data_IF_673196550958
#
_entry.id   IF_673196550958
#
_cell.length_a   1.000
_cell.length_b   1.000
_cell.length_c   1.000
_cell.angle_alpha   90.00
_cell.angle_beta   90.00
_cell.angle_gamma   90.00
#
_symmetry.space_group_name_H-M   'P 1'
#
loop_
_entity.id
_entity.type
_entity.pdbx_description
1 polymer ?
#
# COMPACT_ATOMS: atom_id res chain seq x y z
N UNK A 1 11.36 18.18 -2.71
CA UNK A 1 10.53 19.02 -2.34
C UNK A 1 10.87 18.51 -0.61
N UNK A 2 9.87 20.03 0.00
CA UNK A 2 10.30 19.93 1.59
C UNK A 2 8.74 19.08 2.38
N UNK A 3 9.04 17.69 2.60
CA UNK A 3 7.95 17.27 2.97
C UNK A 3 7.59 17.15 4.37
N UNK A 4 8.66 17.58 5.38
CA UNK A 4 8.10 18.43 6.79
C UNK A 4 7.05 19.84 6.74
N UNK A 5 7.12 20.85 5.61
CA UNK A 5 6.46 22.22 5.47
C UNK A 5 5.30 21.74 4.71
N UNK A 6 5.56 20.26 4.12
CA UNK A 6 4.09 19.62 3.36
C UNK A 6 3.08 19.20 4.58
N UNK A 7 3.50 19.14 5.48
CA UNK A 7 3.19 17.88 6.35
C UNK A 7 2.10 19.03 7.22
N UNK A 8 3.39 20.36 7.90
CA UNK A 8 2.80 21.22 8.61
C UNK A 8 1.66 21.86 8.16
N UNK A 9 1.44 22.26 6.84
CA UNK A 9 0.77 22.53 5.98
C UNK A 9 -0.64 21.95 6.05
N UNK A 10 -0.88 20.38 6.00
CA UNK A 10 -1.91 19.80 6.20
C UNK A 10 -2.82 19.82 7.50
N UNK A 11 -1.57 19.78 8.57
CA UNK A 11 -1.86 20.37 10.12
C UNK A 11 -2.72 21.78 9.96
N UNK A 12 -2.11 22.68 9.64
CA UNK A 12 -2.67 23.79 9.50
C UNK A 12 -4.04 23.90 9.15
N UNK A 13 -4.44 22.72 7.92
CA UNK A 13 -5.81 22.79 6.97
C UNK A 13 -6.87 22.16 8.09
N UNK A 14 -6.60 21.29 8.96
CA UNK A 14 -7.41 20.30 9.92
C UNK A 14 -7.50 18.98 9.25
N UNK A 15 -6.52 18.43 8.30
CA UNK A 15 -6.60 17.03 7.96
C UNK A 15 -6.79 16.08 9.57
N UNK A 16 -7.42 15.04 9.57
CA UNK A 16 -7.29 13.75 10.10
C UNK A 16 -6.11 13.36 10.37
N UNK A 17 -5.29 12.91 8.95
CA UNK A 17 -4.39 12.12 8.62
C UNK A 17 -3.68 12.39 7.18
N UNK A 18 -2.59 11.75 7.03
CA UNK A 18 -1.83 12.04 5.89
C UNK A 18 -1.42 10.28 5.65
N UNK A 19 -1.57 9.67 4.74
CA UNK A 19 -1.02 8.41 3.75
C UNK A 19 -0.05 9.20 3.32
N UNK A 20 1.28 8.71 2.71
CA UNK A 20 2.76 9.05 2.49
C UNK A 20 2.55 8.11 1.59
N UNK A 21 2.69 8.67 -0.07
CA UNK A 21 2.65 7.59 -1.26
C UNK A 21 4.45 8.11 -2.30
N UNK A 22 4.67 7.06 -2.63
CA UNK A 22 5.62 8.37 -3.75
C UNK A 22 5.39 7.48 -5.35
N UNK A 23 6.34 8.34 -6.54
CA UNK A 23 5.97 8.09 -7.88
C UNK A 23 7.67 7.08 -8.11
N UNK A 24 7.58 6.49 -7.27
CA UNK A 24 9.36 5.40 -8.03
C UNK A 24 8.64 4.35 -7.51
N UNK A 25 7.75 3.59 -7.29
CA UNK A 25 7.35 2.24 -7.17
C UNK A 25 7.47 1.53 -8.07
N UNK A 26 7.25 1.69 -9.64
CA UNK A 26 7.67 1.00 -10.92
C UNK A 26 9.50 0.51 -10.35
N UNK A 27 10.48 1.25 -10.08
CA UNK A 27 11.78 0.79 -9.80
C UNK A 27 11.85 -0.26 -8.61
N UNK A 28 10.74 -0.12 -8.37
CA UNK A 28 10.91 -0.93 -6.60
C UNK A 28 9.77 -2.55 -6.87
N UNK A 29 9.84 -2.93 -7.99
CA UNK A 29 9.48 -4.37 -8.73
C UNK A 29 9.97 -5.48 -8.04
N UNK A 30 8.90 -6.25 -7.10
CA UNK A 30 9.76 -7.73 -6.46
C UNK A 30 10.15 -6.85 -5.61
N UNK A 31 10.15 -5.79 -4.77
CA UNK A 31 10.78 -5.61 -3.73
C UNK A 31 9.08 -5.82 -3.04
N UNK A 32 9.62 -6.25 -1.31
CA UNK A 32 8.46 -6.29 -0.66
C UNK A 32 8.86 -5.49 0.90
N UNK A 33 9.56 -4.85 0.83
CA UNK A 33 9.98 -3.83 1.81
C UNK A 33 9.11 -2.57 1.98
N UNK A 34 8.93 -1.70 2.86
CA UNK A 34 8.54 -0.65 3.55
C UNK A 34 8.89 0.72 2.63
N UNK A 35 8.44 0.94 1.64
CA UNK A 35 9.15 1.80 0.47
C UNK A 35 9.87 3.22 1.11
N UNK A 36 8.66 4.29 1.80
CA UNK A 36 8.95 5.53 2.50
C UNK A 36 9.28 5.10 4.45
N UNK A 37 9.01 4.23 4.75
CA UNK A 37 9.18 4.50 6.26
C UNK A 37 10.32 4.85 7.08
N UNK A 38 11.51 5.26 6.10
CA UNK A 38 12.08 5.80 6.86
C UNK A 38 12.10 7.53 6.62
N UNK A 39 12.11 7.82 5.60
CA UNK A 39 11.21 9.06 5.02
C UNK A 39 10.32 9.79 6.27
N UNK A 40 9.92 9.14 6.67
CA UNK A 40 8.16 9.31 6.82
C UNK A 40 8.90 9.57 8.61
N UNK A 41 9.62 8.60 9.00
CA UNK A 41 10.38 8.56 10.51
C UNK A 41 10.79 9.97 10.43
N UNK A 42 12.01 10.27 9.29
CA UNK A 42 12.79 11.66 9.50
C UNK A 42 11.75 12.80 9.46
N UNK A 43 10.51 12.22 8.77
CA UNK A 43 9.44 14.08 8.63
C UNK A 43 8.86 13.91 9.57
N UNK A 44 8.38 12.85 10.63
CA UNK A 44 7.56 12.82 11.61
C UNK A 44 7.78 13.88 12.71
N UNK A 45 8.75 14.75 13.18
CA UNK A 45 9.54 15.60 14.14
C UNK A 45 8.28 16.68 14.14
N UNK A 46 8.00 16.99 15.12
CA UNK A 46 7.22 18.14 15.36
C UNK A 46 5.71 18.25 14.49
N UNK A 47 5.31 17.23 14.07
CA UNK A 47 4.40 16.82 13.70
C UNK A 47 3.31 16.21 14.21
N UNK A 48 2.18 16.48 14.33
CA UNK A 48 0.95 15.88 15.45
C UNK A 48 0.17 15.15 14.43
N UNK A 49 -0.24 15.55 13.45
CA UNK A 49 -1.32 14.75 12.28
C UNK A 49 -0.84 13.48 12.08
N UNK A 50 -2.00 12.15 12.61
CA UNK A 50 -1.38 11.17 12.13
C UNK A 50 -0.76 10.39 10.64
N UNK A 51 0.26 10.21 10.53
CA UNK A 51 0.62 10.09 9.56
C UNK A 51 0.83 8.37 9.21
N UNK A 52 0.63 7.43 8.16
CA UNK A 52 1.00 6.46 8.16
C UNK A 52 1.58 5.92 6.73
N UNK A 53 2.61 5.07 6.33
CA UNK A 53 3.53 4.74 5.05
C UNK A 53 1.98 3.66 4.46
N UNK A 54 2.42 3.70 2.88
CA UNK A 54 1.84 2.74 1.98
C UNK A 54 3.21 2.92 1.33
N UNK A 55 2.89 1.70 0.90
CA UNK A 55 3.88 0.81 -0.34
C UNK A 55 4.91 -0.57 0.60
N UNK A 56 4.75 -1.61 0.12
CA UNK A 56 6.20 -2.53 0.58
C UNK A 56 5.24 -3.46 1.49
N UNK A 57 4.03 -2.94 2.02
CA UNK A 57 3.36 -3.82 3.13
C UNK A 57 3.11 -5.09 2.73
N UNK A 58 3.37 -6.67 2.71
CA UNK A 58 2.69 -7.66 2.01
C UNK A 58 2.49 -8.60 3.06
N UNK A 59 2.14 -8.45 4.38
CA UNK A 59 2.75 -9.15 5.33
C UNK A 59 2.09 -8.85 6.89
N UNK A 60 1.64 -9.92 7.87
CA UNK A 60 1.68 -9.48 9.28
C UNK A 60 2.81 -9.17 9.76
N UNK A 61 3.90 -9.29 9.91
CA UNK A 61 5.45 -9.04 10.43
C UNK A 61 5.56 -7.40 9.94
N UNK A 62 5.55 -7.12 8.65
CA UNK A 62 5.89 -6.16 8.00
C UNK A 62 4.81 -4.98 8.52
N UNK A 63 3.39 -5.24 8.90
CA UNK A 63 2.67 -4.48 9.43
C UNK A 63 2.73 -3.85 10.48
N UNK A 64 3.16 -5.16 11.25
CA UNK A 64 3.16 -5.19 12.97
C UNK A 64 4.78 -4.42 13.41
N UNK A 65 5.62 -4.61 12.63
CA UNK A 65 7.30 -3.78 12.81
C UNK A 65 6.92 -2.40 12.40
N UNK A 66 5.73 -2.00 11.50
CA UNK A 66 5.60 -0.48 11.79
C UNK A 66 4.70 0.04 12.50
N UNK A 67 3.51 -0.94 13.20
CA UNK A 67 3.06 -0.30 13.66
C UNK A 67 3.46 -0.41 15.27
N UNK A 68 4.19 -1.31 15.48
CA UNK A 68 5.48 -0.96 16.50
C UNK A 68 6.15 0.28 16.43
N UNK A 69 6.55 0.77 15.22
CA UNK A 69 7.56 2.16 15.52
C UNK A 69 6.06 3.30 15.46
N UNK A 70 5.30 3.71 16.02
CA UNK A 70 4.63 4.35 16.11
C UNK A 70 3.74 4.80 15.83
N UNK A 71 3.30 4.05 14.25
CA UNK A 71 2.55 4.72 13.28
C UNK A 71 0.97 4.40 13.50
N UNK A 72 -0.25 4.99 13.64
CA UNK A 72 -1.37 4.39 13.80
C UNK A 72 -1.95 3.13 12.73
N UNK A 73 -1.57 2.79 11.63
CA UNK A 73 -2.19 2.43 10.49
C UNK A 73 -0.77 2.11 9.51
N UNK A 74 -1.67 0.99 8.91
CA UNK A 74 -0.68 0.81 7.85
C UNK A 74 -1.40 0.52 6.56
N UNK A 75 -1.18 1.26 5.15
CA UNK A 75 -1.68 0.61 4.23
C UNK A 75 -1.33 -0.24 3.20
N UNK A 76 -2.36 -1.10 2.21
CA UNK A 76 -1.88 -2.89 1.96
C UNK A 76 -3.00 -2.18 0.39
N UNK A 77 -1.92 -2.15 -0.70
CA UNK A 77 -3.23 -1.68 -1.93
C UNK A 77 -2.85 -3.21 -2.54
N UNK A 78 -1.58 -3.13 -3.04
CA UNK A 78 -1.21 -4.87 -4.23
C UNK A 78 -1.48 -6.16 -3.65
N UNK A 79 -1.19 -6.29 -2.19
CA UNK A 79 -1.75 -7.18 -1.62
C UNK A 79 -3.46 -7.49 -1.81
N UNK A 80 -4.24 -6.50 -1.49
CA UNK A 80 -5.47 -6.63 -1.10
C UNK A 80 -5.98 -6.44 -3.07
N UNK A 81 -5.39 -6.10 -3.74
CA UNK A 81 -5.50 -6.21 -5.34
C UNK A 81 -5.25 -7.87 -5.54
N UNK A 82 -3.98 -8.44 -5.02
CA UNK A 82 -3.99 -10.01 -5.09
C UNK A 82 -4.86 -11.24 -4.33
N UNK A 83 -5.12 -10.56 -3.31
CA UNK A 83 -5.70 -11.43 -2.51
C UNK A 83 -7.34 -10.49 -2.27
N UNK A 84 -8.18 -10.36 -2.17
CA UNK A 84 -9.28 -9.48 -1.61
C UNK A 84 -9.65 -9.52 -0.15
N UNK A 85 -9.67 -11.29 0.08
CA UNK A 85 -9.73 -11.62 1.58
C UNK A 85 -8.55 -11.44 2.42
N UNK A 86 -7.40 -10.62 1.54
CA UNK A 86 -6.25 -10.78 2.38
C UNK A 86 -6.28 -10.68 4.43
N UNK A 87 -6.86 -9.17 4.41
CA UNK A 87 -7.36 -8.75 5.68
C UNK A 87 -8.13 -9.85 6.90
N UNK A 88 -9.03 -10.10 6.04
CA UNK A 88 -9.71 -11.37 6.54
C UNK A 88 -9.10 -12.68 7.05
N UNK A 89 -7.76 -13.05 6.39
CA UNK A 89 -7.08 -14.17 6.64
C UNK A 89 -5.96 -13.58 7.87
N UNK A 90 -5.33 -12.38 7.55
CA UNK A 90 -4.93 -11.62 8.41
C UNK A 90 -5.72 -11.97 10.06
N UNK A 91 -7.22 -11.14 10.12
CA UNK A 91 -7.78 -11.33 11.12
C UNK A 91 -7.90 -12.51 11.78
N UNK A 92 -8.03 -13.70 10.90
CA UNK A 92 -8.25 -15.30 11.37
C UNK A 92 -7.25 -16.00 11.92
N UNK A 93 -5.79 -15.21 11.49
CA UNK A 93 -4.48 -16.14 11.58
C UNK A 93 -4.51 -17.24 10.02
N UNK A 94 -5.43 -17.10 9.63
CA UNK A 94 -4.93 -18.22 8.37
C UNK A 94 -4.01 -18.16 7.36
N UNK A 95 -3.55 -16.78 7.09
CA UNK A 95 -2.03 -16.61 6.10
C UNK A 95 -1.66 -15.35 7.06
N UNK A 96 -0.10 -15.18 7.02
CA UNK A 96 0.78 -14.05 7.51
C UNK A 96 1.08 -13.14 6.47
N UNK A 97 1.33 -13.93 4.83
CA UNK A 97 1.76 -13.39 4.36
C UNK A 97 1.01 -13.48 2.85
N UNK A 98 1.04 -12.31 1.74
CA UNK A 98 0.16 -12.15 0.46
C UNK A 98 0.81 -12.69 -0.30
N UNK A 99 0.53 -13.23 -1.77
CA UNK A 99 0.66 -13.94 -2.39
C UNK A 99 1.10 -13.10 -3.63
N UNK A 100 0.80 -11.79 -3.16
CA UNK A 100 1.03 -10.66 -4.77
C UNK A 100 2.85 -11.09 -4.62
N UNK A 101 3.12 -10.64 -6.07
CA UNK A 101 4.90 -10.82 -6.34
C UNK A 101 4.94 -9.49 -6.34
N UNK A 102 4.64 -8.88 -6.18
CA UNK A 102 4.90 -7.13 -6.38
C UNK A 102 5.71 -6.74 -7.68
N UNK A 103 5.13 -7.84 -8.52
CA UNK A 103 5.64 -7.51 -10.35
C UNK A 103 5.18 -6.15 -10.73
N UNK A 104 4.44 -5.39 -10.59
CA UNK A 104 3.59 -4.20 -10.73
C UNK A 104 2.34 -4.41 -11.99
N UNK A 105 2.19 -6.00 -12.60
CA UNK A 105 1.32 -6.64 -13.45
C UNK A 105 -0.28 -5.77 -13.21
N UNK A 106 -0.56 -5.51 -12.13
CA UNK A 106 -1.73 -5.32 -11.51
C UNK A 106 -2.36 -3.81 -12.63
N UNK A 107 -1.30 -3.00 -12.70
CA UNK A 107 -1.25 -2.26 -13.72
C UNK A 107 -1.82 -2.09 -14.98
N UNK A 108 -1.47 -3.37 -16.03
CA UNK A 108 -1.67 -3.72 -17.15
C UNK A 108 -2.50 -4.70 -17.37
N UNK A 109 -2.60 -5.61 -16.56
CA UNK A 109 -3.20 -7.32 -16.87
C UNK A 109 -4.72 -7.05 -17.13
N UNK A 110 -5.51 -5.54 -16.23
CA UNK A 110 -6.84 -5.88 -16.68
C UNK A 110 -7.33 -5.51 -18.22
N UNK A 111 -6.48 -5.03 -19.27
CA UNK A 111 -6.35 -4.97 -20.35
C UNK A 111 -6.07 -5.87 -21.30
N UNK A 112 -5.32 -6.91 -20.14
CA UNK A 112 -4.85 -8.23 -21.24
C UNK A 112 -5.84 -9.45 -20.77
N UNK A 113 -6.19 -9.58 -19.80
CA UNK A 113 -6.79 -11.08 -19.16
C UNK A 113 -7.74 -10.47 -18.43
N UNK A 114 -8.32 -9.03 -19.00
CA UNK A 114 -9.95 -9.47 -17.71
C UNK A 114 -9.95 -9.54 -16.46
N UNK A 115 -8.76 -9.41 -15.74
CA UNK A 115 -8.35 -9.97 -14.27
C UNK A 115 -7.67 -8.42 -13.65
N UNK A 116 -7.58 -8.61 -12.44
CA UNK A 116 -7.42 -7.10 -11.17
C UNK A 116 -5.40 -7.46 -11.32
N UNK A 117 -5.45 -8.92 -11.20
CA UNK A 117 -3.82 -9.09 -10.50
C UNK A 117 -3.32 -10.29 -11.67
N UNK A 118 -2.30 -10.21 -11.69
CA UNK A 118 -1.51 -11.51 -12.72
C UNK A 118 -1.48 -12.95 -11.77
N UNK A 119 -2.07 -13.33 -10.91
CA UNK A 119 -2.04 -14.35 -9.92
C UNK A 119 -3.90 -15.03 -10.17
N UNK A 120 -4.90 -13.97 -10.66
CA UNK A 120 -6.44 -14.10 -10.79
C UNK A 120 -6.34 -15.50 -11.85
N UNK A 121 -6.94 -16.15 -11.62
CA UNK A 121 -7.85 -16.78 -13.26
C UNK A 121 -8.90 -16.49 -13.66
N UNK A 122 -10.09 -16.08 -13.11
CA UNK A 122 -11.43 -15.99 -12.69
C UNK A 122 -11.39 -14.54 -13.56
N UNK A 123 -11.65 -14.48 -15.02
CA UNK A 123 -11.88 -13.03 -14.90
C UNK A 123 -12.97 -12.09 -14.47
N UNK A 124 -12.69 -10.76 -15.37
CA UNK A 124 -14.23 -10.09 -14.34
C UNK A 124 -14.82 -9.21 -15.47
N UNK A 125 -16.02 -9.64 -15.71
CA UNK A 125 -17.40 -9.49 -17.16
C UNK A 125 -16.54 -7.79 -17.02
N UNK A 126 -17.28 -7.33 -16.05
CA UNK A 126 -17.77 -5.74 -16.04
C UNK A 126 -16.23 -5.35 -17.37
N UNK A 127 -15.23 -5.63 -16.90
CA UNK A 127 -13.79 -5.67 -17.68
C UNK A 127 -14.01 -5.99 -19.55
N UNK A 128 -14.97 -6.79 -19.86
CA UNK A 128 -14.83 -6.94 -21.15
C UNK A 128 -15.91 -5.88 -22.10
N UNK A 129 -16.37 -4.81 -21.18
CA UNK A 129 -17.23 -4.25 -21.32
C UNK A 129 -16.43 -2.60 -21.69
N UNK A 130 -15.40 -2.66 -21.25
CA UNK A 130 -14.75 -1.35 -21.01
C UNK A 130 -13.88 -1.14 -22.35
N UNK A 131 -13.81 -0.02 -23.41
CA UNK A 131 -13.64 0.44 -24.37
C UNK A 131 -11.62 0.85 -23.73
N UNK A 132 -11.31 0.21 -23.96
CA UNK A 132 -9.71 -0.31 -23.07
C UNK A 132 -8.36 0.80 -24.10
#
# INVERSE_FOLDING_TARGET
>A
GDLPALLRLYERCGVDGVEVSGIDFNRRARQKTPFYLDALKAAREGISIPLFPVGGVFSRGTAEEILAQGFPLVSMSRALICEPDFAAKLKSGAQDGSKCLACNGCYTIYRKRFVRCVQHQDEIEQFKTIPW
#
